data_IF_206022202178
#
_entry.id   IF_206022202178
#
_cell.length_a   1.000
_cell.length_b   1.000
_cell.length_c   1.000
_cell.angle_alpha   90.00
_cell.angle_beta   90.00
_cell.angle_gamma   90.00
#
_symmetry.space_group_name_H-M   'P 1'
#
loop_
_entity.id
_entity.type
_entity.pdbx_description
1 polymer ?
#
# COMPACT_ATOMS: atom_id res chain seq x y z
N UNK A 1 -0.83 -11.88 17.54
CA UNK A 1 -0.77 -10.63 17.19
C UNK A 1 -1.77 -10.85 15.79
N UNK A 2 -2.57 -10.29 16.08
CA UNK A 2 -3.99 -10.50 14.82
C UNK A 2 -3.98 -9.18 13.86
N UNK A 3 -3.44 -9.51 12.51
CA UNK A 3 -3.35 -8.30 11.79
C UNK A 3 -4.11 -8.86 10.01
N UNK A 4 -4.80 -8.17 10.12
CA UNK A 4 -5.88 -8.15 9.11
C UNK A 4 -5.20 -7.31 7.90
N UNK A 5 -4.89 -7.83 6.56
CA UNK A 5 -4.49 -7.56 5.49
C UNK A 5 -5.65 -7.14 4.77
N UNK A 6 -5.21 -5.69 3.98
CA UNK A 6 -6.46 -5.10 2.87
C UNK A 6 -5.70 -5.27 1.48
N UNK A 7 -6.02 -5.53 0.57
CA UNK A 7 -5.47 -5.31 -0.94
C UNK A 7 -6.67 -4.38 -1.74
N UNK A 8 -6.19 -3.40 -2.31
CA UNK A 8 -6.71 -2.57 -3.33
C UNK A 8 -5.93 -2.15 -4.70
N UNK A 9 -6.71 -1.94 -5.64
CA UNK A 9 -6.17 -1.86 -7.23
C UNK A 9 -5.88 -0.39 -7.23
N UNK A 10 -5.03 0.50 -7.55
CA UNK A 10 -5.30 1.96 -7.06
C UNK A 10 -4.20 2.43 -9.08
N UNK A 11 -5.32 2.79 -9.59
CA UNK A 11 -4.67 3.99 -11.43
C UNK A 11 -4.34 4.98 -10.79
N UNK A 12 -3.25 5.04 -11.20
CA UNK A 12 -2.45 6.37 -11.58
C UNK A 12 -2.62 6.88 -12.92
N UNK A 13 -3.38 7.62 -12.86
CA UNK A 13 -3.06 7.91 -14.74
C UNK A 13 -2.52 8.89 -15.48
N UNK A 14 -1.22 9.25 -14.29
CA UNK A 14 0.18 9.81 -15.23
C UNK A 14 1.09 9.21 -13.94
N UNK A 15 2.36 9.46 -14.70
CA UNK A 15 3.58 8.85 -14.46
C UNK A 15 4.04 10.49 -12.73
N UNK A 16 4.12 9.70 -11.87
CA UNK A 16 4.07 10.09 -10.40
C UNK A 16 5.54 9.66 -9.91
N UNK A 17 6.08 10.47 -8.60
CA UNK A 17 6.74 10.32 -7.86
C UNK A 17 6.21 10.00 -6.48
N UNK A 18 6.59 9.04 -5.94
CA UNK A 18 6.45 9.08 -4.08
C UNK A 18 7.73 8.83 -3.60
N UNK A 19 7.82 9.47 -2.28
CA UNK A 19 9.23 9.46 -1.26
C UNK A 19 9.22 7.90 -1.23
N UNK A 20 10.62 7.49 -1.12
CA UNK A 20 11.10 6.09 -0.52
C UNK A 20 11.11 5.15 -2.09
N UNK A 21 10.19 5.65 -3.17
CA UNK A 21 10.58 5.34 -4.59
C UNK A 21 12.01 5.92 -5.47
N UNK A 22 12.67 5.33 -5.98
CA UNK A 22 13.69 5.89 -6.89
C UNK A 22 13.06 6.27 -8.42
N UNK A 23 13.61 7.59 -8.68
CA UNK A 23 13.03 8.15 -9.90
C UNK A 23 11.18 8.42 -10.46
N UNK A 24 10.88 8.13 -11.40
CA UNK A 24 9.14 8.71 -11.69
C UNK A 24 8.90 6.92 -12.08
N UNK A 25 7.12 6.86 -11.25
CA UNK A 25 6.93 5.54 -11.44
C UNK A 25 6.04 5.76 -13.01
N UNK A 26 5.83 4.86 -13.49
CA UNK A 26 4.72 4.92 -14.67
C UNK A 26 3.60 5.12 -14.37
N UNK A 27 2.57 5.65 -15.17
CA UNK A 27 0.82 5.58 -15.37
C UNK A 27 0.56 3.85 -15.06
N UNK A 28 -0.48 3.86 -14.33
CA UNK A 28 -0.96 2.47 -14.51
C UNK A 28 -1.25 2.28 -13.16
N UNK A 29 -2.04 0.59 -13.11
CA UNK A 29 -3.12 0.27 -11.89
C UNK A 29 -1.61 -0.55 -10.66
N UNK A 30 -1.83 -0.36 -10.13
CA UNK A 30 -0.77 -0.62 -8.71
C UNK A 30 -1.25 -1.11 -8.01
N UNK A 31 -0.77 -2.72 -7.48
CA UNK A 31 -1.22 -3.19 -6.38
C UNK A 31 -1.28 -2.98 -4.79
N UNK A 32 -2.14 -2.28 -4.18
CA UNK A 32 -1.78 -1.95 -3.05
C UNK A 32 -2.26 -2.28 -1.90
N UNK A 33 -1.37 -2.75 -0.64
CA UNK A 33 -1.02 -3.72 0.40
C UNK A 33 -1.39 -3.03 1.88
N UNK A 34 -2.43 -3.05 2.79
CA UNK A 34 -3.11 -2.26 3.94
C UNK A 34 -2.44 -3.64 5.06
N UNK A 35 -1.78 -3.33 5.93
CA UNK A 35 -1.97 -4.42 6.84
C UNK A 35 -2.41 -3.14 7.88
N UNK A 36 -3.78 -3.78 8.65
CA UNK A 36 -4.08 -3.37 9.92
C UNK A 36 -3.94 -3.92 11.20
N UNK A 37 -3.92 -3.78 12.22
CA UNK A 37 -3.95 -4.16 13.75
C UNK A 37 -4.97 -3.83 14.27
N UNK A 38 -6.20 -4.48 15.10
CA UNK A 38 -6.77 -4.08 15.81
C UNK A 38 -6.36 -3.26 16.97
N UNK A 39 -7.22 -2.23 17.56
CA UNK A 39 -6.97 -1.21 18.36
C UNK A 39 -7.42 -1.94 19.68
N UNK A 40 -7.09 -3.01 20.98
CA UNK A 40 -7.31 -3.49 21.74
C UNK A 40 -8.12 -2.68 22.87
N UNK A 41 -8.98 -2.88 24.05
CA UNK A 41 -9.11 -1.92 25.44
C UNK A 41 -10.23 -0.74 24.49
N UNK A 42 -11.08 -1.01 23.33
CA UNK A 42 -11.74 0.14 22.70
C UNK A 42 -13.35 -0.75 23.15
N UNK A 43 -14.49 0.40 23.70
CA UNK A 43 -15.80 -0.40 23.95
C UNK A 43 -16.21 -0.48 22.57
N UNK A 44 -15.49 -0.70 21.10
CA UNK A 44 -16.16 -0.94 19.83
C UNK A 44 -14.87 -1.86 19.15
N UNK A 45 -15.34 -2.34 17.86
CA UNK A 45 -13.82 -2.88 16.82
C UNK A 45 -13.61 -1.86 15.84
N UNK A 46 -12.46 -1.15 16.38
CA UNK A 46 -11.54 -0.57 15.24
C UNK A 46 -10.73 -0.97 15.03
N UNK A 47 -9.99 -0.42 14.22
CA UNK A 47 -8.33 -1.01 13.29
C UNK A 47 -7.39 0.12 13.33
N UNK A 48 -6.50 0.22 12.93
CA UNK A 48 -4.81 0.84 12.96
C UNK A 48 -4.34 0.59 11.88
N UNK A 49 -4.21 1.30 10.87
CA UNK A 49 -3.16 1.02 10.05
C UNK A 49 -1.83 1.19 10.36
N UNK A 50 -1.00 -0.19 10.35
CA UNK A 50 0.27 -0.23 10.70
C UNK A 50 1.24 -0.21 9.03
N UNK A 51 0.67 -0.96 8.00
CA UNK A 51 1.65 -0.68 7.13
C UNK A 51 1.03 -0.46 5.88
N UNK A 52 1.49 0.35 4.88
CA UNK A 52 1.11 0.30 3.44
C UNK A 52 1.86 0.05 2.26
N UNK A 53 2.13 -0.34 0.85
CA UNK A 53 3.40 -1.25 0.35
C UNK A 53 2.33 -0.87 -0.85
N UNK A 54 3.30 -0.28 -2.13
CA UNK A 54 2.90 -0.15 -3.21
C UNK A 54 3.25 -1.26 -3.79
N UNK A 55 3.23 -2.23 -4.63
CA UNK A 55 4.19 -3.15 -5.16
C UNK A 55 3.89 -2.10 -6.99
N UNK A 56 5.49 -2.36 -6.80
CA UNK A 56 5.92 -1.49 -8.17
C UNK A 56 5.98 -2.58 -8.98
N UNK A 57 5.85 -2.52 -10.54
CA UNK A 57 6.06 -3.43 -11.57
C UNK A 57 7.83 -3.53 -11.27
N UNK A 58 8.15 -5.26 -12.08
CA UNK A 58 9.78 -5.37 -12.41
C UNK A 58 10.37 -4.27 -13.14
N UNK A 59 11.07 -3.89 -12.66
CA UNK A 59 12.27 -3.10 -13.62
C UNK A 59 13.36 -4.14 -13.94
N UNK A 60 12.83 -4.57 -15.65
CA UNK A 60 13.79 -5.63 -16.50
C UNK A 60 15.27 -4.70 -16.27
N UNK A 61 15.97 -5.02 -15.88
CA UNK A 61 17.43 -4.42 -15.83
C UNK A 61 18.26 -5.09 -17.36
N UNK A 62 18.47 -4.02 -17.98
CA UNK A 62 19.20 -4.38 -18.92
C UNK A 62 20.12 -5.49 -19.06
#
# INVERSE_FOLDING_TARGET
>A
MDVRTHETMVTFDHPFRIRGAEGVLPAGTYRVVIDKEQILDLSFIAYRRVATMLHTPAVAAP
#
